data_IF_668295958133
#
_entry.id   IF_668295958133
#
_cell.length_a   1.000
_cell.length_b   1.000
_cell.length_c   1.000
_cell.angle_alpha   90.00
_cell.angle_beta   90.00
_cell.angle_gamma   90.00
#
_symmetry.space_group_name_H-M   'P 1'
#
loop_
_entity.id
_entity.type
_entity.pdbx_description
1 polymer ?
#
# COMPACT_ATOMS: atom_id res chain seq x y z
N UNK A 1 12.00 23.53 19.88
CA UNK A 1 12.45 23.08 19.02
C UNK A 1 11.56 21.76 18.72
N UNK A 2 11.13 22.08 17.74
CA UNK A 2 9.80 20.75 17.52
C UNK A 2 10.99 19.83 16.61
N UNK A 3 10.50 18.16 17.10
CA UNK A 3 10.89 17.17 16.15
C UNK A 3 9.63 17.06 14.97
N UNK A 4 10.65 17.17 13.65
CA UNK A 4 9.49 16.26 12.44
C UNK A 4 10.30 14.98 11.67
N UNK A 5 9.39 13.94 11.65
CA UNK A 5 9.59 12.86 10.77
C UNK A 5 10.47 13.28 9.52
N UNK A 6 11.50 12.68 8.86
CA UNK A 6 11.71 12.66 7.29
C UNK A 6 10.98 11.42 7.14
N UNK A 7 9.90 12.21 5.99
CA UNK A 7 9.10 11.37 4.76
C UNK A 7 9.86 11.19 3.84
N UNK A 8 10.37 9.96 3.06
CA UNK A 8 10.84 9.48 1.71
C UNK A 8 9.46 10.29 0.43
N UNK A 9 10.26 10.63 -0.69
CA UNK A 9 9.30 11.33 -1.67
C UNK A 9 9.27 9.73 -3.05
N UNK A 10 8.11 9.25 -3.01
CA UNK A 10 7.83 8.36 -3.68
C UNK A 10 7.44 9.23 -5.22
N UNK A 11 7.50 8.40 -6.03
CA UNK A 11 7.37 9.39 -7.61
C UNK A 11 6.65 8.02 -8.22
N UNK A 12 6.30 7.25 -7.58
CA UNK A 12 5.28 5.91 -8.17
C UNK A 12 4.20 5.46 -7.03
N UNK A 13 3.88 4.47 -7.64
CA UNK A 13 2.91 3.77 -6.80
C UNK A 13 2.89 2.49 -7.24
N UNK A 14 2.78 1.32 -6.52
CA UNK A 14 2.37 0.03 -6.77
C UNK A 14 1.07 -0.09 -7.14
N UNK A 15 1.00 -1.25 -8.51
CA UNK A 15 -0.11 -1.33 -9.39
C UNK A 15 -1.06 -1.84 -8.40
N UNK A 16 -2.02 -1.28 -8.94
CA UNK A 16 -2.80 -2.58 -8.25
C UNK A 16 -4.14 -3.41 -9.13
N UNK A 17 -3.80 -4.73 -8.49
CA UNK A 17 -4.30 -6.05 -9.31
C UNK A 17 -5.46 -7.11 -8.64
N UNK A 18 -6.20 -6.60 -8.87
CA UNK A 18 -7.29 -7.63 -8.69
C UNK A 18 -7.53 -9.17 -9.02
N UNK A 19 -7.76 -9.76 -8.53
CA UNK A 19 -7.79 -11.22 -8.32
C UNK A 19 -9.25 -11.59 -8.22
N UNK A 20 -9.95 -12.49 -9.10
CA UNK A 20 -11.29 -12.84 -9.41
C UNK A 20 -11.99 -11.91 -9.48
N UNK A 21 -13.59 -12.64 -9.50
CA UNK A 21 -14.56 -11.86 -9.50
C UNK A 21 -15.83 -11.68 -9.08
N UNK A 22 -16.56 -11.18 -8.98
CA UNK A 22 -17.77 -10.30 -8.37
C UNK A 22 -17.50 -9.84 -6.85
N UNK A 23 -18.51 -10.55 -5.65
CA UNK A 23 -18.49 -10.40 -4.01
C UNK A 23 -16.91 -11.06 -3.52
N UNK A 24 -16.19 -12.05 -4.21
CA UNK A 24 -15.29 -12.89 -3.81
C UNK A 24 -14.13 -11.96 -4.39
N UNK A 25 -13.81 -11.32 -5.05
CA UNK A 25 -12.60 -10.43 -5.44
C UNK A 25 -11.61 -10.14 -4.65
N UNK A 26 -10.41 -10.07 -5.01
CA UNK A 26 -9.67 -9.58 -3.87
C UNK A 26 -7.78 -8.30 -4.38
N UNK A 27 -8.42 -7.45 -4.27
CA UNK A 27 -7.28 -6.78 -4.61
C UNK A 27 -6.23 -6.18 -3.96
N UNK A 28 -5.17 -6.19 -4.36
CA UNK A 28 -3.74 -6.34 -3.86
C UNK A 28 -2.83 -4.91 -4.60
N UNK A 29 -1.97 -4.37 -3.81
CA UNK A 29 -1.07 -3.67 -4.51
C UNK A 29 -1.68 -2.23 -4.39
N UNK A 30 -1.25 -1.08 -5.14
CA UNK A 30 -1.54 0.67 -4.74
C UNK A 30 -0.64 1.09 -3.50
N UNK A 31 0.02 0.22 -3.12
CA UNK A 31 0.80 1.10 -2.20
C UNK A 31 2.07 2.27 -2.84
N UNK A 32 2.26 3.36 -1.79
CA UNK A 32 2.84 4.96 -2.12
C UNK A 32 3.83 4.81 -1.33
N UNK A 33 4.24 3.71 -0.56
CA UNK A 33 5.36 3.90 0.74
C UNK A 33 5.84 2.42 0.47
N UNK A 34 6.96 2.39 1.80
CA UNK A 34 7.85 1.16 1.96
C UNK A 34 6.32 0.52 2.96
N UNK A 35 6.77 -0.70 3.03
CA UNK A 35 5.99 -2.07 3.90
C UNK A 35 5.78 -1.58 5.23
N UNK A 36 4.41 -1.12 5.09
CA UNK A 36 4.23 -0.30 6.77
C UNK A 36 4.44 0.75 7.11
N UNK A 37 5.02 1.47 6.36
CA UNK A 37 5.20 2.74 6.83
C UNK A 37 4.44 3.86 6.24
N UNK A 38 2.75 3.49 6.33
CA UNK A 38 2.13 4.76 6.38
C UNK A 38 1.94 5.70 7.02
N UNK A 39 2.89 6.11 8.29
CA UNK A 39 3.00 7.83 8.70
C UNK A 39 3.36 8.40 7.18
N UNK A 40 4.10 7.90 6.26
CA UNK A 40 4.53 8.54 4.78
C UNK A 40 4.23 8.60 3.55
N UNK A 41 2.61 8.05 3.27
CA UNK A 41 1.97 6.99 2.22
C UNK A 41 0.71 5.81 2.72
N UNK A 42 0.65 6.14 1.48
CA UNK A 42 -0.95 4.60 0.99
C UNK A 42 -0.63 3.67 1.29
N UNK A 43 -1.51 2.68 2.21
CA UNK A 43 -1.51 1.38 1.95
C UNK A 43 -2.82 0.96 1.96
N UNK A 44 -3.57 0.90 0.89
CA UNK A 44 -4.74 0.59 0.79
C UNK A 44 -4.99 -0.71 0.86
N UNK A 45 -4.26 -1.88 0.72
CA UNK A 45 -4.43 -3.27 0.20
C UNK A 45 -3.87 -3.80 1.29
N UNK A 46 -4.08 -4.46 2.14
CA UNK A 46 -3.28 -5.25 3.13
C UNK A 46 -2.45 -6.51 2.29
N UNK A 47 -1.59 -7.00 2.89
CA UNK A 47 -0.76 -7.89 2.92
C UNK A 47 -1.45 -9.50 2.52
N UNK A 48 -2.02 -10.44 1.47
CA UNK A 48 -2.61 -11.51 1.38
C UNK A 48 -2.17 -12.76 1.24
N UNK A 49 -2.59 -14.10 2.00
CA UNK A 49 -2.03 -15.49 2.22
C UNK A 49 -3.30 -16.44 2.00
N UNK A 50 -2.86 -17.22 0.65
CA UNK A 50 -3.65 -18.51 0.36
C UNK A 50 -2.48 -19.49 0.98
N UNK A 51 -3.95 -20.95 1.33
CA UNK A 51 -3.35 -22.02 1.49
C UNK A 51 -3.63 -23.17 0.52
#
# INVERSE_FOLDING_TARGET
MGFQFFKESYTGKIREITLGKGKKAVTVGGETCYPFYQFEGAMPNPPRIAM
#
